data_IF_612003899157
#
_entry.id   IF_612003899157
#
_cell.length_a   1.000
_cell.length_b   1.000
_cell.length_c   1.000
_cell.angle_alpha   90.00
_cell.angle_beta   90.00
_cell.angle_gamma   90.00
#
_symmetry.space_group_name_H-M   'P 1'
#
loop_
_entity.id
_entity.type
_entity.pdbx_description
1 polymer ?
#
# COMPACT_ATOMS: atom_id res chain seq x y z
N UNK A 1 16.27 -9.73 16.09
CA UNK A 1 16.42 -9.41 14.85
C UNK A 1 15.33 -9.02 14.17
N UNK A 2 14.50 -9.89 14.37
CA UNK A 2 12.86 -9.61 13.64
C UNK A 2 12.79 -7.81 13.42
N UNK A 3 12.80 -7.40 14.78
CA UNK A 3 12.36 -5.62 14.74
C UNK A 3 13.39 -4.93 13.89
N UNK A 4 14.80 -5.53 13.38
CA UNK A 4 15.61 -5.04 12.86
C UNK A 4 15.08 -5.19 11.46
N UNK A 5 14.78 -6.27 11.13
CA UNK A 5 14.13 -6.50 9.25
C UNK A 5 12.83 -5.72 9.18
N UNK A 6 11.98 -5.81 9.96
CA UNK A 6 11.17 -5.10 9.77
C UNK A 6 11.14 -3.52 9.74
N UNK A 7 12.20 -2.75 10.00
CA UNK A 7 12.87 -1.46 10.21
C UNK A 7 12.96 -1.28 8.51
N UNK A 8 13.89 -2.40 8.51
CA UNK A 8 14.63 -1.91 7.12
C UNK A 8 13.63 -2.44 5.96
N UNK A 9 12.62 -3.26 5.90
CA UNK A 9 11.84 -3.55 5.17
C UNK A 9 10.71 -2.39 4.73
N UNK A 10 10.43 -1.23 5.96
CA UNK A 10 9.58 -0.11 6.11
C UNK A 10 10.50 1.31 5.36
N UNK A 11 11.64 0.94 5.68
CA UNK A 11 12.91 2.23 5.41
C UNK A 11 12.25 1.63 3.84
N UNK A 12 13.05 0.59 2.87
CA UNK A 12 12.74 0.20 1.56
C UNK A 12 11.68 0.66 1.13
N UNK A 13 10.63 0.90 1.96
CA UNK A 13 9.49 0.47 1.32
C UNK A 13 9.19 2.21 1.47
N UNK A 14 9.17 3.07 1.95
CA UNK A 14 8.99 4.45 2.25
C UNK A 14 10.34 5.03 1.31
N UNK A 15 11.44 4.47 1.08
CA UNK A 15 11.78 5.59 0.33
C UNK A 15 11.37 4.85 -1.55
N UNK A 16 10.97 3.84 -1.59
CA UNK A 16 10.55 3.58 -3.02
C UNK A 16 9.15 4.53 -2.84
N UNK A 17 8.54 4.32 -2.22
CA UNK A 17 7.48 5.43 -1.91
C UNK A 17 7.69 6.78 -2.24
N UNK A 18 8.40 7.72 -1.94
CA UNK A 18 9.08 8.60 -1.99
C UNK A 18 9.81 8.87 -3.71
N UNK A 19 10.32 7.67 -4.09
CA UNK A 19 10.79 8.05 -5.49
C UNK A 19 9.73 7.73 -6.27
N UNK A 20 8.29 6.81 -6.35
CA UNK A 20 7.11 6.51 -7.36
C UNK A 20 6.68 7.65 -6.85
N UNK A 21 6.05 7.88 -6.01
CA UNK A 21 4.41 8.35 -5.42
C UNK A 21 3.71 7.70 -5.15
N UNK A 22 3.90 6.10 -4.73
CA UNK A 22 3.22 4.74 -4.77
C UNK A 22 4.02 3.26 -4.17
N UNK A 23 2.80 2.72 -3.59
CA UNK A 23 3.44 1.41 -3.47
C UNK A 23 4.57 1.40 -2.35
N UNK A 24 4.34 2.03 -1.00
CA UNK A 24 4.60 1.32 -0.08
C UNK A 24 3.89 0.36 0.41
N UNK A 25 2.34 0.46 0.33
CA UNK A 25 1.67 -1.51 0.89
C UNK A 25 2.45 -2.60 0.09
N UNK A 26 2.66 -2.24 -1.43
CA UNK A 26 2.90 -3.08 -2.72
C UNK A 26 4.50 -3.83 -2.36
N UNK A 27 5.34 -3.44 -1.29
CA UNK A 27 6.16 -4.19 -1.01
C UNK A 27 6.33 -4.51 0.59
N UNK A 28 5.65 -3.32 1.24
CA UNK A 28 5.39 -3.80 2.99
C UNK A 28 4.66 -5.08 2.93
N UNK A 29 3.56 -5.01 2.41
CA UNK A 29 2.39 -6.31 2.76
C UNK A 29 2.67 -7.87 2.61
N UNK A 30 3.45 -8.09 1.64
CA UNK A 30 3.72 -9.47 1.59
C UNK A 30 4.76 -9.88 2.17
N UNK A 31 5.71 -8.93 2.99
CA UNK A 31 7.07 -9.11 3.82
C UNK A 31 6.37 -9.31 5.34
N UNK A 32 5.78 -8.28 5.60
CA UNK A 32 5.03 -8.25 6.76
C UNK A 32 4.18 -9.56 6.95
N UNK A 33 3.27 -9.79 5.99
CA UNK A 33 2.39 -11.07 6.34
C UNK A 33 3.09 -12.43 5.82
N UNK A 34 4.43 -12.25 5.80
CA UNK A 34 5.16 -13.60 6.27
C UNK A 34 5.66 -13.42 6.96
N UNK A 35 6.21 -12.19 8.03
CA UNK A 35 6.90 -12.27 8.98
C UNK A 35 5.84 -12.35 10.51
N UNK A 36 4.91 -12.02 10.08
CA UNK A 36 3.63 -11.52 11.22
C UNK A 36 2.44 -12.25 11.48
N UNK A 37 2.15 -12.99 10.36
CA UNK A 37 0.77 -13.39 9.47
C UNK A 37 -0.13 -12.34 9.19
N UNK A 38 -1.35 -12.48 7.90
CA UNK A 38 -2.09 -11.82 7.99
C UNK A 38 -2.94 -10.28 9.08
N UNK A 39 -3.70 -11.35 9.70
CA UNK A 39 -4.31 -10.35 10.88
C UNK A 39 -3.93 -9.78 11.31
N UNK A 40 -2.43 -9.59 12.04
CA UNK A 40 -1.40 -8.43 12.30
C UNK A 40 -0.63 -7.53 11.19
N UNK A 41 -0.20 -8.31 10.06
CA UNK A 41 0.16 -7.17 9.18
C UNK A 41 -0.77 -6.68 8.32
N UNK A 42 -1.84 -6.78 7.87
CA UNK A 42 -2.99 -5.65 7.47
C UNK A 42 -3.07 -4.51 8.12
N UNK A 43 -3.79 -4.66 9.66
CA UNK A 43 -3.39 -2.98 10.33
C UNK A 43 -2.34 -2.80 10.45
N UNK A 44 -1.17 -3.09 10.91
CA UNK A 44 -0.24 -2.51 10.95
C UNK A 44 0.50 -1.72 9.75
N UNK A 45 0.18 -2.60 8.81
CA UNK A 45 0.39 -1.78 7.00
C UNK A 45 -0.19 -0.44 6.35
N UNK A 46 -1.15 -0.88 6.94
CA UNK A 46 -2.29 0.46 6.41
C UNK A 46 -2.09 1.52 7.71
N UNK A 47 -1.80 1.36 9.24
CA UNK A 47 -1.49 2.27 9.79
C UNK A 47 -0.01 3.40 9.39
N UNK A 48 0.68 2.61 8.84
CA UNK A 48 2.09 2.93 8.24
C UNK A 48 2.08 3.61 7.21
N UNK A 49 0.84 3.30 6.34
CA UNK A 49 0.53 3.74 5.00
C UNK A 49 0.33 5.19 5.34
N UNK A 50 -1.34 5.21 6.03
CA UNK A 50 -1.85 6.46 6.31
C UNK A 50 -0.81 7.47 7.09
N UNK A 51 0.08 6.95 8.06
CA UNK A 51 1.12 7.91 8.56
C UNK A 51 1.62 8.68 7.95
N UNK A 52 2.36 7.58 6.36
CA UNK A 52 3.15 8.21 5.06
C UNK A 52 2.47 9.05 4.70
N UNK A 53 0.95 8.39 3.92
CA UNK A 53 0.90 9.97 3.25
C UNK A 53 0.22 10.86 4.03
N UNK A 54 0.30 11.48 4.97
CA UNK A 54 -0.33 12.08 6.22
C UNK A 54 1.08 13.22 5.63
N UNK A 55 2.21 12.55 6.44
CA UNK A 55 3.29 13.28 6.03
C UNK A 55 3.56 13.74 5.00
N UNK A 56 3.75 12.81 3.88
CA UNK A 56 3.42 13.42 2.76
C UNK A 56 2.67 14.77 2.06
N UNK A 57 1.71 14.34 2.39
CA UNK A 57 0.47 15.12 2.51
C UNK A 57 1.03 16.68 2.74
N UNK A 58 1.30 17.10 4.06
CA UNK A 58 1.30 17.70 4.98
C UNK A 58 2.92 18.37 4.25
N UNK A 59 4.01 17.35 4.21
CA UNK A 59 5.64 18.12 3.33
C UNK A 59 5.20 18.65 2.15
N UNK A 60 4.55 18.10 0.99
CA UNK A 60 4.36 18.22 -0.41
C UNK A 60 3.16 19.11 -0.58
N UNK A 61 1.97 19.82 0.03
CA UNK A 61 0.91 20.01 -0.16
C UNK A 61 0.92 20.98 -1.30
N UNK A 62 1.77 22.24 -0.98
CA UNK A 62 2.30 23.35 -1.70
C UNK A 62 2.37 22.80 -3.62
N UNK A 63 3.05 21.15 -3.71
CA UNK A 63 3.10 20.74 -5.25
C UNK A 63 2.27 20.12 -5.61
N UNK A 64 0.74 19.42 -4.95
CA UNK A 64 0.33 18.81 -5.23
C UNK A 64 -0.67 19.66 -6.27
N UNK A 65 -0.89 19.37 -7.79
CA UNK A 65 -1.46 19.18 -8.20
C UNK A 65 -3.04 18.36 -8.28
N UNK A 66 -4.31 19.26 -7.85
CA UNK A 66 -5.62 18.89 -7.36
C UNK A 66 -5.99 17.99 -8.61
N UNK A 67 -5.71 18.48 -9.76
CA UNK A 67 -6.67 17.86 -11.00
C UNK A 67 -6.26 16.26 -11.36
N UNK A 68 -4.38 16.07 -10.55
CA UNK A 68 -4.54 14.87 -11.11
C UNK A 68 -4.41 14.16 -9.79
N UNK A 69 -4.38 14.57 -8.78
CA UNK A 69 -5.37 13.83 -7.60
C UNK A 69 -6.54 13.32 -8.13
N UNK A 70 -7.37 14.36 -8.13
CA UNK A 70 -8.69 13.86 -8.62
C UNK A 70 -9.09 12.21 -9.65
N UNK A 71 -8.03 12.73 -10.51
CA UNK A 71 -8.04 11.34 -11.49
C UNK A 71 -7.76 10.41 -10.87
N UNK A 72 -6.42 10.39 -9.89
CA UNK A 72 -5.68 9.46 -9.32
C UNK A 72 -7.18 8.55 -8.19
N UNK A 73 -8.13 9.64 -7.65
CA UNK A 73 -8.82 9.21 -6.87
C UNK A 73 -10.02 8.63 -7.46
N UNK A 74 -10.55 8.97 -8.59
CA UNK A 74 -11.44 8.14 -9.79
C UNK A 74 -10.91 7.14 -10.54
N UNK A 75 -10.11 7.01 -10.44
CA UNK A 75 -9.49 5.47 -10.70
C UNK A 75 -9.75 4.39 -9.43
N UNK A 76 -8.88 5.15 -8.45
CA UNK A 76 -9.42 4.21 -7.33
C UNK A 76 -10.09 3.76 -7.13
N UNK A 77 -11.39 4.58 -6.95
CA UNK A 77 -12.99 4.57 -6.88
C UNK A 77 -13.48 3.89 -7.51
N UNK A 78 -12.73 3.76 -8.92
CA UNK A 78 -13.57 2.03 -9.71
C UNK A 78 -12.94 1.01 -9.57
N UNK A 79 -11.33 1.20 -9.43
CA UNK A 79 -10.71 -0.13 -9.37
C UNK A 79 -10.55 -0.59 -8.07
N UNK A 80 -10.73 0.15 -7.13
CA UNK A 80 -10.97 -0.70 -5.28
C UNK A 80 -12.28 -1.79 -5.69
N UNK A 81 -13.53 -1.40 -5.31
CA UNK A 81 -14.29 -2.50 -5.66
C UNK A 81 -14.15 -3.02 -6.89
N UNK A 82 -13.85 -2.91 -8.15
CA UNK A 82 -13.34 -3.97 -9.09
C UNK A 82 -12.73 -5.21 -8.35
N UNK A 83 -11.83 -4.68 -7.95
CA UNK A 83 -10.39 -5.89 -7.19
C UNK A 83 -11.02 -6.40 -6.27
N UNK A 84 -11.54 -5.97 -5.01
CA UNK A 84 -12.30 -6.44 -4.04
C UNK A 84 -13.57 -7.45 -5.06
N UNK A 85 -14.19 -7.33 -5.46
CA UNK A 85 -15.44 -7.82 -6.46
C UNK A 85 -14.78 -9.15 -7.09
N UNK A 86 -13.63 -9.28 -7.62
CA UNK A 86 -12.57 -9.72 -8.19
C UNK A 86 -12.20 -10.79 -7.61
N UNK A 87 -12.04 -10.54 -6.13
CA UNK A 87 -11.36 -11.35 -4.79
C UNK A 87 -11.72 -12.05 -4.34
N UNK A 88 -13.52 -11.63 -4.04
CA UNK A 88 -14.64 -12.86 -3.80
C UNK A 88 -15.05 -13.61 -4.88
N UNK A 89 -15.37 -13.43 -5.75
CA UNK A 89 -15.83 -13.82 -6.79
C UNK A 89 -15.12 -14.86 -7.85
N UNK A 90 -14.15 -14.36 -7.86
CA UNK A 90 -12.78 -15.48 -9.11
C UNK A 90 -12.24 -16.84 -8.33
N UNK A 91 -12.74 -17.49 -8.79
CA UNK A 91 -12.18 -18.95 -8.52
C UNK A 91 -10.52 -18.89 -7.65
N UNK A 92 -9.92 -19.14 -6.75
CA UNK A 92 -8.96 -19.17 -5.98
C UNK A 92 -8.06 -19.87 -6.93
N UNK A 93 -8.38 -20.97 -7.88
CA UNK A 93 -7.74 -22.02 -9.03
C UNK A 93 -6.82 -20.77 -9.83
N UNK A 94 -7.73 -20.00 -10.47
CA UNK A 94 -7.56 -19.07 -11.32
C UNK A 94 -5.98 -18.15 -11.03
N UNK A 95 -6.67 -17.65 -9.38
CA UNK A 95 -5.71 -16.47 -8.57
C UNK A 95 -4.19 -17.44 -8.75
N UNK A 96 -4.40 -18.48 -8.31
CA UNK A 96 -3.14 -19.27 -7.97
C UNK A 96 -1.96 -19.38 -9.19
N UNK A 97 -2.63 -19.41 -10.12
CA UNK A 97 -2.15 -19.70 -11.45
C UNK A 97 -1.68 -18.85 -12.47
N UNK A 98 -1.63 -17.31 -12.44
CA UNK A 98 -1.25 -16.04 -12.38
C UNK A 98 -0.01 -15.88 -11.56
#
# INVERSE_FOLDING_TARGET
>A
MTYVVLAAVVFLAALQQTITGFGFTLLAMPIFTLLLGLPVAAPMVALQGVTLYVVNLARYHRGVDVREAWRMCLAAAIGVPLGVWALVNVDAHIVKLL
#
